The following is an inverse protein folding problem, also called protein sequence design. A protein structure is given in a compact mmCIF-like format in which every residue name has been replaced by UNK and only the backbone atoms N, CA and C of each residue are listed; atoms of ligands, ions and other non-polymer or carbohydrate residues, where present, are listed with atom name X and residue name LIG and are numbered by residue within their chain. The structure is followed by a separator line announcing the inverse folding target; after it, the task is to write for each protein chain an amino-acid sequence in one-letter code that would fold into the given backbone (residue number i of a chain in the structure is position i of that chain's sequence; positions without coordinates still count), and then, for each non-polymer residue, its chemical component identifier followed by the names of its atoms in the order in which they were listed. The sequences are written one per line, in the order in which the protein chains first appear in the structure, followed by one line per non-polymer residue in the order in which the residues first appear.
data_IF_420400120673
#
_entry.id   IF_420400120673
#
_cell.length_a   1.000
_cell.length_b   1.000
_cell.length_c   1.000
_cell.angle_alpha   90.00
_cell.angle_beta   90.00
_cell.angle_gamma   90.00
#
_symmetry.space_group_name_H-M   'P 1'
#
loop_
_entity.id
_entity.type
_entity.pdbx_description
1 polymer ?
#
# COMPACT_ATOMS: atom_id res chain seq x y z
N UNK A 1 -3.64 0.25 11.74
CA UNK A 1 -3.94 0.99 10.87
C UNK A 1 -3.59 2.21 11.15
N UNK A 2 -2.59 2.99 10.47
CA UNK A 2 -1.78 3.84 11.04
C UNK A 2 -2.49 5.56 9.48
N UNK A 3 -1.98 6.72 10.42
CA UNK A 3 -2.20 7.78 9.12
C UNK A 3 -0.17 8.30 9.24
N UNK A 4 -0.46 8.60 7.92
CA UNK A 4 1.30 9.33 7.17
C UNK A 4 0.63 10.59 6.72
N UNK A 5 1.54 11.01 7.16
CA UNK A 5 1.91 12.28 6.90
C UNK A 5 2.87 12.52 5.71
N UNK A 6 3.05 12.67 4.90
CA UNK A 6 4.19 13.60 3.43
C UNK A 6 4.37 14.83 4.09
N UNK A 7 5.30 15.47 3.74
CA UNK A 7 5.28 17.37 3.73
C UNK A 7 6.08 17.05 2.61
N UNK A 8 5.64 17.62 1.54
CA UNK A 8 6.28 17.99 0.22
C UNK A 8 6.50 19.57 -0.19
N UNK A 9 8.07 20.15 -0.72
CA UNK A 9 7.84 21.30 -1.71
C UNK A 9 8.04 20.99 -2.92
N UNK A 10 7.23 21.22 -3.58
CA UNK A 10 6.94 21.13 -5.09
C UNK A 10 7.04 19.35 -4.97
N UNK A 11 7.66 18.82 -5.84
CA UNK A 11 7.98 17.32 -5.67
C UNK A 11 9.21 16.22 -4.82
N UNK A 12 9.56 17.24 -3.96
CA UNK A 12 10.45 17.06 -2.82
C UNK A 12 9.95 16.75 -2.07
N UNK A 13 10.15 15.45 -1.16
CA UNK A 13 9.92 15.28 0.58
C UNK A 13 10.54 15.73 0.92
N UNK A 14 10.49 16.56 1.89
CA UNK A 14 10.91 17.15 3.01
C UNK A 14 10.92 15.97 4.34
N UNK A 15 9.81 15.87 4.85
CA UNK A 15 9.44 15.18 5.95
C UNK A 15 8.21 14.18 5.96
N UNK A 16 8.30 13.25 6.57
CA UNK A 16 7.21 12.02 7.24
C UNK A 16 6.70 12.29 8.09
N UNK A 17 5.43 11.77 8.89
CA UNK A 17 5.03 11.84 10.31
C UNK A 17 4.26 10.85 9.77
N UNK A 18 4.21 9.61 11.11
CA UNK A 18 3.15 8.38 11.23
C UNK A 18 2.31 8.58 12.55
N UNK A 19 1.20 8.14 12.62
CA UNK A 19 0.51 8.59 13.81
C UNK A 19 -0.48 7.17 13.76
N UNK A 20 -0.24 6.70 14.92
CA UNK A 20 -1.30 5.26 15.67
C UNK A 20 -2.56 5.96 15.04
N UNK A 21 -3.53 4.95 15.33
CA UNK A 21 -4.51 4.88 14.73
C UNK A 21 -5.95 5.46 16.43
N UNK A 22 -5.12 5.57 17.34
CA UNK A 22 -5.44 6.41 18.87
C UNK A 22 -4.41 7.28 19.04
N UNK A 23 -3.93 8.01 18.10
CA UNK A 23 -3.53 9.01 18.74
C UNK A 23 -3.89 10.63 18.32
N UNK A 24 -4.19 11.47 18.38
CA UNK A 24 -4.85 12.73 18.20
C UNK A 24 -3.91 13.84 17.50
N UNK A 25 -4.07 13.88 15.93
CA UNK A 25 -3.11 14.66 15.20
C UNK A 25 -2.99 15.74 14.96
N UNK A 26 -2.04 16.67 15.57
CA UNK A 26 -1.88 18.16 15.88
C UNK A 26 -2.02 18.96 15.20
N UNK A 27 -3.19 18.73 13.78
CA UNK A 27 -3.30 19.57 12.86
C UNK A 27 -2.81 21.09 12.72
N UNK A 28 -3.40 22.12 13.83
CA UNK A 28 -3.41 23.35 14.15
C UNK A 28 -1.87 23.51 13.58
N UNK A 29 -1.12 22.90 14.67
CA UNK A 29 0.51 22.51 15.12
C UNK A 29 0.92 22.48 14.13
N UNK A 30 1.22 22.03 13.32
CA UNK A 30 1.02 21.48 12.18
C UNK A 30 1.55 22.54 10.79
N UNK A 31 -0.18 22.99 10.51
CA UNK A 31 -0.35 24.05 10.14
C UNK A 31 0.41 25.19 10.19
N UNK A 32 0.65 25.44 11.88
CA UNK A 32 1.29 26.37 11.93
C UNK A 32 2.80 26.61 11.26
N UNK A 33 3.74 25.60 11.69
CA UNK A 33 4.99 25.30 11.61
C UNK A 33 5.59 25.48 10.01
N UNK A 34 4.22 24.94 9.10
CA UNK A 34 5.05 24.41 7.94
C UNK A 34 3.99 25.54 6.79
N UNK A 35 3.56 26.17 6.59
CA UNK A 35 2.96 27.21 5.64
C UNK A 35 2.05 26.78 4.25
N UNK A 36 1.29 24.95 5.23
CA UNK A 36 0.95 24.25 4.10
C UNK A 36 -0.28 24.48 2.95
N UNK A 37 -0.46 25.20 1.58
CA UNK A 37 -0.77 26.02 1.15
C UNK A 37 -1.93 24.77 0.74
N UNK A 38 -1.63 23.46 0.18
CA UNK A 38 -2.72 22.52 -0.47
C UNK A 38 -1.77 21.28 0.53
N UNK A 39 -3.14 20.09 0.20
CA UNK A 39 -3.48 18.66 0.94
C UNK A 39 -3.95 17.91 -0.32
N UNK A 40 -3.57 16.77 0.04
CA UNK A 40 -4.07 15.62 -0.53
C UNK A 40 -4.49 14.44 0.43
N UNK A 41 -5.90 13.78 -0.27
CA UNK A 41 -5.85 12.83 1.18
C UNK A 41 -6.70 11.23 0.43
N UNK A 42 -5.49 10.09 0.96
CA UNK A 42 -6.24 9.16 0.44
C UNK A 42 -6.83 8.49 2.20
N UNK A 43 -8.17 7.92 2.09
CA UNK A 43 -8.60 7.34 2.98
C UNK A 43 -9.04 6.28 2.88
N UNK A 44 -8.98 5.17 3.49
CA UNK A 44 -9.01 3.78 3.30
C UNK A 44 -9.53 3.03 4.77
N UNK A 45 -10.66 3.09 4.94
CA UNK A 45 -11.57 2.49 6.20
C UNK A 45 -12.00 4.39 6.93
N UNK A 46 -12.37 4.03 7.95
CA UNK A 46 -12.82 4.88 9.14
C UNK A 46 -11.80 5.55 9.67
N UNK A 47 -11.42 6.60 9.55
CA UNK A 47 -10.42 7.71 10.24
C UNK A 47 -11.26 8.76 11.24
N UNK A 48 -10.36 8.74 12.25
CA UNK A 48 -11.06 9.28 13.69
C UNK A 48 -10.25 10.79 13.74
N UNK A 49 -9.56 11.33 12.21
CA UNK A 49 -8.69 12.30 12.99
C UNK A 49 -9.41 13.52 12.15
N UNK A 50 -9.94 14.12 12.91
CA UNK A 50 -10.86 15.81 12.86
C UNK A 50 -10.02 16.35 11.32
N UNK A 51 -10.33 15.95 10.09
CA UNK A 51 -9.92 16.47 8.71
C UNK A 51 -10.43 17.87 8.29
N UNK A 52 -11.27 18.35 9.23
CA UNK A 52 -11.93 19.55 8.94
C UNK A 52 -11.35 21.16 9.45
N UNK A 53 -9.87 20.40 10.30
CA UNK A 53 -8.72 21.63 10.22
C UNK A 53 -8.38 21.91 8.43
N UNK A 54 -7.84 20.67 8.15
CA UNK A 54 -6.97 20.76 6.82
C UNK A 54 -8.04 21.53 5.81
N UNK A 55 -9.10 20.85 5.48
CA UNK A 55 -10.23 21.41 4.91
C UNK A 55 -10.68 22.75 4.71
N UNK A 56 -10.47 23.36 5.90
CA UNK A 56 -10.38 25.02 6.34
C UNK A 56 -9.47 25.56 5.99
N UNK A 57 -8.21 25.05 5.98
CA UNK A 57 -7.08 25.43 6.19
C UNK A 57 -6.08 25.58 5.08
N UNK A 58 -6.53 24.86 3.80
CA UNK A 58 -5.47 24.10 3.01
C UNK A 58 -6.68 24.09 1.79
N UNK A 59 -6.16 24.10 0.22
CA UNK A 59 -6.77 23.78 -1.31
C UNK A 59 -6.70 22.16 -0.65
N UNK A 60 -7.60 21.31 -0.44
CA UNK A 60 -7.72 20.00 0.15
C UNK A 60 -8.43 19.07 -1.25
N UNK A 61 -7.60 18.20 -1.85
CA UNK A 61 -7.93 17.22 -2.69
C UNK A 61 -8.39 15.79 -2.14
N UNK A 62 -9.68 15.72 -2.07
CA UNK A 62 -9.72 13.51 -2.07
C UNK A 62 -9.59 12.99 -2.72
N UNK A 63 -8.31 12.19 -2.63
CA UNK A 63 -7.96 11.32 -4.25
C UNK A 63 -9.53 10.42 -4.77
N UNK A 64 -10.27 10.25 -5.54
CA UNK A 64 -11.12 9.81 -5.85
C UNK A 64 -10.97 9.09 -7.50
N UNK A 65 -11.82 8.40 -8.32
CA UNK A 65 -11.93 7.99 -9.30
C UNK A 65 -11.89 9.01 -10.81
N UNK A 66 -12.23 10.20 -10.39
CA UNK A 66 -12.76 11.67 -11.18
C UNK A 66 -11.48 12.30 -11.29
N UNK A 67 -10.68 12.09 -10.59
CA UNK A 67 -9.14 13.22 -10.61
C UNK A 67 -8.46 12.55 -12.19
N UNK A 68 -7.81 13.22 -12.74
CA UNK A 68 -7.00 13.38 -13.79
C UNK A 68 -6.10 12.27 -13.73
N UNK A 69 -5.64 11.06 -13.56
CA UNK A 69 -4.87 10.11 -13.29
C UNK A 69 -3.62 9.63 -14.54
N UNK A 70 -2.63 9.93 -14.25
CA UNK A 70 -1.56 9.44 -15.25
C UNK A 70 -1.56 8.30 -15.55
N UNK A 71 -2.83 7.01 -15.58
CA UNK A 71 -3.07 5.87 -16.45
C UNK A 71 -4.34 5.30 -16.69
N UNK A 72 -4.64 4.67 -17.35
CA UNK A 72 -5.77 4.05 -17.42
C UNK A 72 -6.03 2.61 -16.89
N UNK A 73 -7.31 1.87 -17.33
CA UNK A 73 -7.80 0.83 -16.60
C UNK A 73 -8.40 -0.43 -17.32
N UNK A 74 -8.43 -1.51 -17.00
CA UNK A 74 -9.25 -2.40 -17.46
C UNK A 74 -10.19 -2.74 -16.34
N UNK A 75 -9.78 -2.31 -15.13
CA UNK A 75 -10.95 -2.41 -13.98
C UNK A 75 -12.28 -1.89 -14.11
N UNK A 76 -13.61 -3.23 -14.37
CA UNK A 76 -14.78 -2.63 -14.71
C UNK A 76 -15.63 -3.02 -13.01
N UNK A 77 -16.50 -2.55 -13.34
CA UNK A 77 -16.68 -0.60 -12.91
C UNK A 77 -15.26 -0.07 -12.30
N UNK A 78 -14.60 0.90 -12.82
CA UNK A 78 -13.48 1.32 -12.45
C UNK A 78 -13.60 2.31 -10.85
N UNK A 79 -14.79 2.65 -10.73
CA UNK A 79 -14.67 3.04 -9.26
C UNK A 79 -15.23 2.15 -8.19
N UNK A 80 -14.60 0.73 -8.50
CA UNK A 80 -14.28 -0.35 -7.19
C UNK A 80 -13.44 -0.57 -7.40
N UNK A 81 -12.07 -0.12 -7.98
CA UNK A 81 -11.03 -0.19 -7.88
C UNK A 81 -10.19 0.70 -6.65
N UNK A 82 -9.43 0.08 -5.05
CA UNK A 82 -9.24 0.61 -4.39
C UNK A 82 -8.60 1.80 -4.28
N UNK A 83 -9.25 2.94 -3.50
CA UNK A 83 -8.03 4.24 -3.39
C UNK A 83 -6.72 3.99 -3.54
N UNK A 84 -6.02 2.84 -2.80
CA UNK A 84 -5.23 3.01 -1.78
C UNK A 84 -4.52 1.66 -3.57
N UNK A 85 -5.02 1.31 -4.53
CA UNK A 85 -4.70 0.39 -5.36
C UNK A 85 -4.40 1.95 -6.47
N UNK A 86 -5.25 3.15 -6.98
CA UNK A 86 -5.22 4.18 -7.39
C UNK A 86 -3.93 4.81 -7.21
N UNK A 87 -3.54 4.77 -6.07
CA UNK A 87 -2.19 6.31 -5.45
C UNK A 87 -1.19 5.05 -5.90
N UNK A 88 -1.06 3.68 -5.82
CA UNK A 88 -0.33 3.15 -5.70
C UNK A 88 0.34 2.87 -7.65
N UNK A 89 -0.54 2.73 -8.78
CA UNK A 89 -0.70 3.10 -9.80
C UNK A 89 -0.40 4.17 -10.09
N UNK A 90 -0.63 5.18 -9.66
CA UNK A 90 -0.33 6.62 -9.94
C UNK A 90 1.52 6.86 -10.14
N UNK A 91 1.86 6.41 -8.20
CA UNK A 91 2.81 6.12 -8.08
C UNK A 91 4.22 5.55 -9.05
N UNK A 92 3.77 4.32 -9.45
CA UNK A 92 4.43 3.65 -10.69
C UNK A 92 4.59 4.01 -11.93
N UNK A 93 3.04 4.47 -12.39
CA UNK A 93 3.29 5.01 -13.71
C UNK A 93 3.99 6.16 -13.79
N UNK A 94 4.49 7.13 -12.71
CA UNK A 94 5.19 8.42 -12.87
C UNK A 94 6.48 8.10 -12.49
N UNK A 95 7.16 7.29 -11.35
CA UNK A 95 8.49 6.48 -10.92
C UNK A 95 9.12 6.10 -12.25
N UNK A 96 8.02 5.41 -12.62
CA UNK A 96 9.23 4.23 -13.68
C UNK A 96 8.17 4.27 -14.79
N UNK A 97 8.05 5.50 -15.71
CA UNK A 97 7.93 5.48 -16.84
C UNK A 97 8.23 5.09 -18.11
N UNK A 98 7.20 4.33 -18.81
CA UNK A 98 7.67 2.93 -20.11
C UNK A 98 8.23 1.73 -19.60
N UNK A 99 7.93 1.52 -18.12
CA UNK A 99 7.98 0.17 -17.55
C UNK A 99 7.35 -0.69 -17.64
N UNK A 100 7.07 -1.83 -17.76
CA UNK A 100 6.14 -2.76 -17.13
C UNK A 100 6.17 -3.07 -15.41
N UNK A 101 5.49 -3.04 -14.76
CA UNK A 101 5.33 -2.63 -13.29
C UNK A 101 4.37 -3.81 -12.81
N UNK A 102 4.70 -5.14 -11.60
CA UNK A 102 3.65 -5.24 -10.98
C UNK A 102 4.12 -4.39 -9.38
N UNK A 103 2.74 -4.06 -8.91
CA UNK A 103 2.98 -3.74 -7.44
C UNK A 103 2.31 -4.70 -6.96
N UNK A 104 2.93 -4.57 -5.54
CA UNK A 104 2.35 -6.22 -4.79
C UNK A 104 2.61 -4.61 -3.26
N UNK A 105 1.28 -4.54 -2.63
CA UNK A 105 1.46 -4.13 -1.85
C UNK A 105 1.01 -5.00 -0.33
N UNK A 106 2.02 -5.02 0.75
CA UNK A 106 1.74 -6.20 1.24
C UNK A 106 1.25 -5.41 3.01
N UNK A 107 0.08 -4.97 3.26
CA UNK A 107 -0.53 -4.21 4.36
C UNK A 107 -1.67 -5.26 4.92
N UNK A 108 -2.54 -4.76 5.06
CA UNK A 108 -3.89 -5.13 5.89
C UNK A 108 -4.15 -6.29 5.46
N UNK A 109 -4.64 -6.29 3.85
CA UNK A 109 -4.50 -6.79 2.39
C UNK A 109 -3.14 -6.88 1.60
N UNK A 110 -3.06 -7.87 1.26
CA UNK A 110 -1.68 -8.32 -0.32
C UNK A 110 -2.31 -8.04 -1.14
N UNK A 111 -2.04 -6.55 -1.73
CA UNK A 111 -2.87 -6.23 -3.43
C UNK A 111 -1.90 -6.67 -4.58
N UNK A 112 -2.00 -6.79 -5.50
CA UNK A 112 -1.10 -7.40 -6.64
C UNK A 112 -1.73 -6.39 -7.94
N UNK A 113 -1.05 -5.35 -8.54
CA UNK A 113 -1.17 -4.84 -10.08
C UNK A 113 -0.61 -4.38 -10.64
N UNK A 114 -0.71 -5.36 -12.08
CA UNK A 114 0.41 -5.03 -13.15
C UNK A 114 -0.08 -3.90 -14.15
N UNK A 115 0.92 -2.72 -14.05
CA UNK A 115 0.36 -1.71 -15.14
C UNK A 115 1.58 -2.04 -16.41
N UNK A 116 1.20 -1.75 -17.34
CA UNK A 116 2.19 -2.08 -18.36
C UNK A 116 2.89 -0.52 -19.12
N UNK A 117 4.29 -0.36 -19.59
CA UNK A 117 4.73 0.60 -20.14
C UNK A 117 4.30 1.78 -20.84
N UNK A 118 2.91 1.47 -21.21
CA UNK A 118 2.16 2.57 -21.67
C UNK A 118 0.90 2.98 -20.38
N UNK A 119 1.33 2.79 -19.18
CA UNK A 119 0.36 2.79 -18.25
C UNK A 119 -1.10 2.69 -18.29
N UNK A 120 -1.10 1.28 -18.77
CA UNK A 120 -2.56 0.81 -19.00
C UNK A 120 -2.37 -0.32 -17.57
N UNK A 121 -3.15 -0.03 -16.76
CA UNK A 121 -3.51 -0.87 -15.64
C UNK A 121 -4.09 -2.13 -16.17
N UNK A 122 -3.76 -3.26 -15.88
CA UNK A 122 -4.42 -4.85 -16.86
C UNK A 122 -5.14 -5.55 -15.64
N UNK A 123 -5.40 -4.89 -14.59
CA UNK A 123 -5.80 -5.51 -13.55
C UNK A 123 -4.70 -6.19 -12.27
N UNK A 124 -5.38 -7.11 -11.58
CA UNK A 124 -5.23 -6.62 -10.45
C UNK A 124 -5.68 -8.02 -9.44
N UNK A 125 -5.27 -8.80 -8.36
CA UNK A 125 -5.42 -10.01 -7.09
C UNK A 125 -5.50 -8.98 -6.11
N UNK A 126 -6.40 -9.34 -5.28
CA UNK A 126 -6.62 -8.95 -3.49
C UNK A 126 -6.43 -10.56 -2.31
N UNK A 127 -5.69 -10.61 -2.00
CA UNK A 127 -5.72 -11.92 -1.20
C UNK A 127 -5.38 -11.77 0.73
N UNK A 128 -5.51 -11.86 1.63
CA UNK A 128 -5.47 -11.69 2.97
C UNK A 128 -3.95 -11.22 3.19
N UNK A 129 -3.66 -10.33 4.06
CA UNK A 129 -2.22 -9.75 4.66
C UNK A 129 -2.25 -11.15 5.79
N UNK A 130 -0.53 -10.66 6.13
CA UNK A 130 -0.23 -11.34 7.18
C UNK A 130 -0.88 -11.62 8.83
N UNK A 131 -0.84 -10.24 9.31
CA UNK A 131 -2.06 -10.54 10.43
C UNK A 131 -3.26 -10.60 9.93
N UNK A 132 -4.11 -10.52 9.35
CA UNK A 132 -5.41 -11.02 8.87
C UNK A 132 -5.43 -12.62 8.89
N UNK A 133 -4.62 -13.39 8.08
CA UNK A 133 -4.30 -14.99 8.14
C UNK A 133 -4.03 -15.35 9.95
N UNK A 134 -3.42 -14.50 10.43
CA UNK A 134 -3.21 -14.99 11.97
C UNK A 134 -4.81 -14.52 12.54
N UNK A 135 -5.30 -13.42 12.61
CA UNK A 135 -6.55 -12.54 13.37
C UNK A 135 -7.85 -14.11 12.55
N UNK A 136 -7.80 -14.45 11.36
CA UNK A 136 -8.41 -15.25 10.77
C UNK A 136 -8.40 -16.41 12.09
N UNK A 137 -7.78 -16.96 11.71
CA UNK A 137 -7.22 -18.03 12.74
C UNK A 137 -7.70 -18.08 14.39
N UNK A 138 -7.40 -17.37 14.88
CA UNK A 138 -7.63 -16.78 15.99
C UNK A 138 -8.96 -16.68 16.67
N UNK A 139 -9.77 -16.39 15.27
CA UNK A 139 -11.28 -15.71 15.56
C UNK A 139 -12.06 -16.92 15.33
N UNK A 140 -11.88 -17.98 14.44
CA UNK A 140 -12.41 -18.89 13.51
C UNK A 140 -12.39 -20.23 13.95
N UNK A 141 -11.51 -20.29 15.25
CA UNK A 141 -11.31 -21.65 16.00
C UNK A 141 -10.83 -21.07 17.49
N UNK A 142 -11.22 -22.29 18.05
CA UNK A 142 -11.12 -21.80 19.56
C UNK A 142 -10.14 -22.28 20.81
N UNK A 143 -9.01 -22.64 19.95
CA UNK A 143 -8.02 -23.43 20.23
C UNK A 143 -6.54 -22.75 20.17
N UNK A 144 -6.49 -21.96 18.85
CA UNK A 144 -5.17 -20.80 18.23
C UNK A 144 -5.62 -20.01 18.79
N UNK A 145 -4.19 -19.59 19.22
CA UNK A 145 -3.78 -18.06 20.28
C UNK A 145 -3.39 -17.16 19.33
N UNK A 146 -4.36 -15.97 19.80
CA UNK A 146 -3.84 -14.82 19.00
C UNK A 146 -2.11 -14.43 19.05
N UNK A 147 -1.73 -14.47 17.53
CA UNK A 147 -0.59 -14.45 17.09
C UNK A 147 0.01 -13.17 16.58
N UNK A 148 1.39 -12.11 16.75
CA UNK A 148 1.89 -11.26 16.34
C UNK A 148 3.15 -12.42 14.86
N UNK A 149 3.18 -11.12 13.65
CA UNK A 149 4.24 -11.82 12.94
C UNK A 149 5.47 -11.98 13.23
N UNK A 150 5.83 -13.10 13.26
CA UNK A 150 7.29 -13.47 14.00
C UNK A 150 7.84 -14.77 13.01
N UNK A 151 9.44 -14.66 12.52
CA UNK A 151 9.86 -15.00 11.85
C UNK A 151 9.84 -17.10 12.54
N UNK A 152 9.73 -17.47 11.58
CA UNK A 152 9.52 -19.18 11.35
C UNK A 152 11.03 -19.81 11.80
N UNK A 153 11.20 -20.51 13.22
CA UNK A 153 12.46 -21.06 13.58
C UNK A 153 12.90 -22.07 12.44
N UNK A 154 12.08 -23.40 12.84
CA UNK A 154 12.53 -24.86 12.38
C UNK A 154 11.31 -25.46 11.41
N UNK A 155 11.39 -25.96 10.38
CA UNK A 155 10.98 -26.72 9.95
C UNK A 155 11.58 -28.56 9.49
N UNK A 156 10.25 -29.16 10.10
CA UNK A 156 8.53 -29.43 10.25
C UNK A 156 8.51 -28.39 11.68
N UNK A 157 7.69 -27.53 12.15
CA UNK A 157 7.24 -27.50 13.14
C UNK A 157 6.81 -28.74 13.82
N UNK A 158 7.33 -28.44 15.02
CA UNK A 158 6.57 -29.40 16.27
C UNK A 158 5.65 -28.85 17.65
N UNK A 159 5.32 -27.56 17.09
CA UNK A 159 4.24 -27.37 18.18
C UNK A 159 3.18 -26.38 17.54
N UNK A 160 2.25 -25.83 18.27
CA UNK A 160 1.10 -24.99 17.12
C UNK A 160 1.42 -23.62 17.07
N UNK A 161 2.21 -22.96 18.01
CA UNK A 161 2.95 -21.46 17.85
C UNK A 161 3.96 -21.41 16.32
N UNK A 162 4.97 -22.18 16.34
CA UNK A 162 5.54 -22.94 14.94
C UNK A 162 4.73 -22.94 13.97
N UNK A 163 3.56 -23.80 14.15
CA UNK A 163 2.91 -24.64 12.97
C UNK A 163 2.53 -23.19 12.44
N UNK A 164 1.56 -22.23 13.41
CA UNK A 164 1.17 -21.12 12.58
C UNK A 164 1.36 -20.04 12.40
N UNK A 165 2.88 -19.83 12.56
CA UNK A 165 3.85 -18.96 11.96
C UNK A 165 4.27 -19.83 10.54
N UNK A 166 4.69 -21.12 10.03
CA UNK A 166 4.74 -21.67 9.19
C UNK A 166 3.78 -21.60 8.31
N UNK A 167 2.82 -22.09 8.86
CA UNK A 167 1.52 -21.13 7.90
C UNK A 167 0.92 -20.53 7.15
N UNK A 168 1.29 -19.30 8.05
CA UNK A 168 1.01 -17.80 7.97
C UNK A 168 2.41 -17.01 6.49
N UNK A 169 3.51 -17.41 7.01
CA UNK A 169 4.56 -16.84 6.27
C UNK A 169 4.61 -17.44 4.79
N UNK A 170 4.80 -19.07 5.16
CA UNK A 170 5.09 -19.74 4.30
C UNK A 170 4.78 -20.01 3.00
N UNK A 171 3.01 -20.01 3.44
CA UNK A 171 1.66 -19.69 2.36
C UNK A 171 1.85 -18.20 1.53
N UNK A 172 1.88 -17.44 2.46
CA UNK A 172 2.19 -16.04 1.73
C UNK A 172 3.49 -15.96 1.30
N UNK A 173 4.43 -15.88 1.37
CA UNK A 173 5.54 -16.16 0.18
C UNK A 173 5.29 -16.94 -1.07
N UNK A 174 4.45 -18.20 -0.73
CA UNK A 174 4.43 -19.29 -1.99
C UNK A 174 3.39 -18.75 -3.02
N UNK A 175 2.80 -17.89 -2.36
CA UNK A 175 1.20 -17.08 -3.05
C UNK A 175 2.12 -16.11 -3.87
N UNK A 176 2.67 -15.15 -3.37
CA UNK A 176 3.41 -14.09 -4.20
C UNK A 176 4.08 -14.64 -5.22
N UNK A 177 4.56 -15.71 -5.25
CA UNK A 177 5.91 -16.57 -5.56
C UNK A 177 5.23 -16.94 -7.00
N UNK A 178 3.48 -17.48 -6.98
CA UNK A 178 2.85 -18.30 -7.69
C UNK A 178 2.49 -16.80 -8.29
N UNK A 179 1.68 -15.98 -7.87
CA UNK A 179 1.16 -14.74 -8.43
C UNK A 179 2.11 -14.26 -9.44
N UNK A 180 3.40 -13.66 -8.49
CA UNK A 180 4.49 -13.30 -10.11
C UNK A 180 4.16 -14.08 -11.12
N UNK A 181 4.75 -15.45 -10.80
CA UNK A 181 4.67 -16.38 -12.19
C UNK A 181 3.36 -16.10 -12.80
N UNK A 182 2.35 -16.15 -11.98
CA UNK A 182 1.03 -16.03 -13.41
C UNK A 182 1.01 -15.13 -14.39
N UNK A 183 1.45 -13.53 -13.51
CA UNK A 183 1.82 -12.62 -14.44
C UNK A 183 2.59 -12.48 -15.03
N UNK A 184 3.46 -13.18 -15.11
CA UNK A 184 4.57 -13.53 -16.42
C UNK A 184 4.27 -14.43 -17.66
N UNK A 185 2.55 -14.95 -17.59
CA UNK A 185 2.00 -15.45 -18.12
C UNK A 185 1.71 -14.48 -19.29
N UNK A 186 0.80 -13.43 -18.74
CA UNK A 186 0.84 -12.38 -18.97
C UNK A 186 1.35 -11.08 -20.16
N UNK A 187 2.34 -10.96 -19.03
CA UNK A 187 3.76 -9.71 -19.78
C UNK A 187 5.03 -10.49 -19.16
N UNK A 188 5.73 -10.93 -20.22
CA UNK A 188 7.06 -11.79 -19.74
C UNK A 188 8.24 -11.19 -18.91
N UNK A 189 8.08 -9.83 -19.23
CA UNK A 189 8.82 -9.32 -18.19
C UNK A 189 8.59 -7.63 -16.87
N UNK A 190 8.62 -7.63 -16.15
CA UNK A 190 8.35 -6.33 -15.69
C UNK A 190 9.06 -6.38 -14.08
N UNK A 191 9.11 -5.11 -13.76
CA UNK A 191 9.80 -4.85 -12.58
C UNK A 191 8.75 -5.13 -11.37
N UNK A 192 8.97 -5.68 -10.36
CA UNK A 192 8.45 -6.23 -9.29
C UNK A 192 8.77 -4.52 -7.94
N UNK A 193 7.79 -3.84 -7.89
CA UNK A 193 7.67 -2.81 -7.02
C UNK A 193 6.92 -3.94 -5.24
N UNK A 194 7.55 -3.85 -4.65
CA UNK A 194 7.21 -4.34 -2.82
C UNK A 194 7.16 -3.17 -2.07
N UNK A 195 5.80 -2.82 -1.35
CA UNK A 195 5.39 -1.71 -0.95
C UNK A 195 4.31 -2.09 0.02
N UNK A 196 4.34 -1.28 1.12
CA UNK A 196 3.00 -1.69 2.58
C UNK A 196 4.05 -2.42 3.47
N UNK A 197 2.87 -2.08 4.73
CA UNK A 197 3.71 -2.03 6.19
C UNK A 197 4.50 -3.44 6.37
N UNK A 198 4.22 -4.80 5.73
CA UNK A 198 4.67 -6.05 5.94
C UNK A 198 6.01 -6.03 4.36
N UNK A 199 6.10 -5.16 3.45
CA UNK A 199 7.36 -5.31 2.38
C UNK A 199 8.59 -5.16 2.96
N UNK A 200 8.92 -4.57 4.08
CA UNK A 200 10.28 -5.23 4.83
C UNK A 200 10.95 -6.71 5.45
N UNK A 201 9.87 -7.10 5.61
CA UNK A 201 9.45 -8.82 6.28
C UNK A 201 9.61 -9.35 4.89
N UNK A 202 8.31 -9.08 4.01
CA UNK A 202 8.78 -9.81 3.01
C UNK A 202 9.68 -9.83 2.04
N UNK A 203 10.47 -8.52 1.72
CA UNK A 203 11.25 -8.46 0.78
C UNK A 203 12.66 -9.33 1.27
N UNK A 204 12.92 -9.70 1.93
CA UNK A 204 14.58 -10.37 2.40
C UNK A 204 13.62 -12.45 2.04
N UNK A 205 12.91 -12.54 1.48
CA UNK A 205 11.86 -13.73 1.06
C UNK A 205 11.45 -13.88 0.22
N UNK A 206 11.08 -12.82 -0.71
CA UNK A 206 10.50 -12.78 -2.63
C UNK A 206 11.56 -13.07 -3.08
N UNK A 207 11.84 -13.22 -4.31
CA UNK A 207 12.95 -13.57 -5.73
C UNK A 207 12.26 -12.43 -6.02
N UNK A 208 13.54 -11.89 -6.32
CA UNK A 208 13.48 -10.25 -7.54
C UNK A 208 12.32 -9.12 -7.07
N UNK A 209 12.12 -9.19 -5.74
CA UNK A 209 11.11 -8.18 -5.54
C UNK A 209 12.11 -6.83 -5.34
N UNK A 210 11.72 -5.88 -5.82
CA UNK A 210 12.26 -4.69 -5.22
C UNK A 210 11.27 -3.90 -4.55
N UNK A 211 12.19 -3.56 -2.87
CA UNK A 211 11.44 -2.97 -2.33
C UNK A 211 11.62 -1.82 -2.39
N UNK A 212 10.04 -1.05 -2.19
CA UNK A 212 9.88 0.32 -2.76
C UNK A 212 10.43 1.27 -1.52
N UNK A 213 10.51 2.48 -1.51
CA UNK A 213 11.14 3.45 -0.57
C UNK A 213 9.39 3.22 0.02
N UNK A 214 9.82 3.59 1.30
CA UNK A 214 8.70 4.00 2.16
C UNK A 214 7.72 4.83 2.36
N UNK A 215 7.88 5.64 1.09
CA UNK A 215 7.20 6.82 0.77
C UNK A 215 6.63 6.48 -0.63
N UNK A 216 6.24 5.54 -0.84
CA UNK A 216 6.16 5.28 -2.45
C UNK A 216 5.01 5.52 -2.74
N UNK A 217 3.54 5.03 -1.49
CA UNK A 217 2.25 6.20 -1.80
C UNK A 217 2.66 7.46 -1.45
N UNK A 218 3.33 7.87 -0.55
CA UNK A 218 2.97 9.74 0.14
C UNK A 218 3.79 10.10 -1.41
N UNK A 219 4.63 9.67 -1.97
CA UNK A 219 4.89 10.34 -3.51
C UNK A 219 3.94 10.49 -4.54
N UNK A 220 3.47 9.01 -4.33
CA UNK A 220 2.28 8.61 -5.64
C UNK A 220 0.62 10.06 -5.55
N UNK A 221 0.41 10.07 -4.14
CA UNK A 221 0.08 10.90 -3.61
C UNK A 221 0.22 12.33 -3.54
N UNK A 222 1.42 13.17 -4.12
CA UNK A 222 2.01 13.82 -3.91
C UNK A 222 1.93 14.08 -5.44
N UNK A 223 2.00 13.06 -6.47
CA UNK A 223 2.15 13.27 -7.73
C UNK A 223 0.40 13.72 -8.67
N UNK A 224 -0.30 13.13 -7.88
CA UNK A 224 -1.63 13.37 -7.84
C UNK A 224 -2.05 14.42 -7.54
N UNK A 225 -1.64 15.19 -6.34
CA UNK A 225 -1.89 16.48 -5.70
C UNK A 225 -1.09 17.62 -6.99
N UNK A 226 0.11 17.35 -7.35
CA UNK A 226 0.83 18.59 -8.62
C UNK A 226 -0.21 18.35 -10.01
N UNK A 227 -0.62 17.56 -10.14
CA UNK A 227 -1.53 17.03 -11.79
C UNK A 227 -3.00 17.58 -11.46
N UNK A 228 -3.58 17.98 -9.96
CA UNK A 228 -5.21 18.11 -9.86
C UNK A 228 -5.00 19.28 -8.99
N UNK A 229 -4.17 20.04 -8.68
CA UNK A 229 -4.16 21.17 -7.94
C UNK A 229 -4.48 22.40 -9.28
N UNK A 230 -4.98 23.22 -8.68
CA UNK A 230 -5.84 24.60 -9.97
C UNK A 230 -5.02 25.55 -9.27
#
# INVERSE_FOLDING_TARGET
TQTKLGFFQGLELQLTQKYSSTETIPWQSILASHKITHSIISQVGNVQSDLKTLYNNTQCVDVHHQLHLPFTSCYDPFENLGIDRVVALAAAANLFPRENILIIDAGTCITYDLITAKAHHLGGVISPGLMMRYQAMYNFTHQLPNLEIQEPLSFPPTNTIEAMHHGVILSAIAEIEAFISRFETSIPTFRIILTGGDAGFLSKRVKNGILADENFLAIGLNLLLETNKS
#
